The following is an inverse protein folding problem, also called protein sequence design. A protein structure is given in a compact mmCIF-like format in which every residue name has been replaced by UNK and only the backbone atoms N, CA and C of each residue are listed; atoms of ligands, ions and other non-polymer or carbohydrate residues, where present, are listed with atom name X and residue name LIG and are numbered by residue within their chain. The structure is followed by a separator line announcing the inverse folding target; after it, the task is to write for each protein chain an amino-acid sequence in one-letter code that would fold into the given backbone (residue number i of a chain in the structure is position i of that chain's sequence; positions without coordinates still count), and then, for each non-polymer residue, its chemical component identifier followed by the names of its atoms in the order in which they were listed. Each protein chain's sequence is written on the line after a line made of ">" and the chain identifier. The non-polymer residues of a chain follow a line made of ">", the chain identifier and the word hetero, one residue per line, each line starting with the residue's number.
data_IF_387530896033
#
_entry.id   IF_387530896033
#
_cell.length_a   1.000
_cell.length_b   1.000
_cell.length_c   1.000
_cell.angle_alpha   90.00
_cell.angle_beta   90.00
_cell.angle_gamma   90.00
#
_symmetry.space_group_name_H-M   'P 1'
#
loop_
_entity.id
_entity.type
_entity.pdbx_description
1 polymer ?
#
# COMPACT_ATOMS: atom_id res chain seq x y z
N UNK A 1 -3.27 6.13 -4.01
CA UNK A 1 -2.09 6.07 -3.12
C UNK A 1 -0.86 7.14 -4.49
N UNK A 2 -0.52 8.08 -3.45
CA UNK A 2 0.50 9.13 -3.87
C UNK A 2 1.75 8.35 -3.02
N UNK A 3 3.33 8.10 -3.46
CA UNK A 3 4.60 7.57 -3.20
C UNK A 3 5.45 8.21 -3.86
N UNK A 4 6.38 8.93 -3.07
CA UNK A 4 7.54 9.55 -3.52
C UNK A 4 8.50 9.61 -2.56
N UNK A 5 9.55 10.16 -2.68
CA UNK A 5 10.73 10.18 -2.04
C UNK A 5 11.24 10.52 -0.43
N UNK A 6 9.59 11.23 -0.53
CA UNK A 6 9.47 12.10 1.30
C UNK A 6 8.47 11.46 2.12
N UNK A 7 6.86 11.29 0.93
CA UNK A 7 6.08 10.67 1.73
C UNK A 7 5.12 9.75 0.86
N UNK A 8 4.31 8.63 1.73
CA UNK A 8 3.08 7.82 1.74
C UNK A 8 2.04 8.30 1.56
N UNK A 9 1.22 8.72 0.96
CA UNK A 9 -0.78 9.33 0.99
C UNK A 9 -1.46 7.95 0.57
N UNK A 10 -2.45 8.15 1.56
CA UNK A 10 -3.16 7.13 0.61
C UNK A 10 -4.61 7.84 0.98
N UNK A 11 -5.54 7.66 -0.32
CA UNK A 11 -6.79 8.69 -0.41
C UNK A 11 -7.41 7.89 -0.30
N UNK A 12 -9.20 8.11 -0.80
CA UNK A 12 -10.26 6.96 -0.49
C UNK A 12 -11.05 8.68 -1.13
N UNK A 13 -11.61 8.14 -2.42
CA UNK A 13 -12.14 9.12 -3.12
C UNK A 13 -11.89 10.67 -3.60
N UNK A 14 -10.91 10.44 -3.46
CA UNK A 14 -10.05 12.13 -3.70
C UNK A 14 -9.84 12.66 -2.18
N UNK A 15 -10.00 12.22 -1.06
CA UNK A 15 -10.11 12.74 0.05
C UNK A 15 -8.44 12.13 0.68
N UNK A 16 -7.68 12.99 1.23
CA UNK A 16 -6.20 12.23 2.27
C UNK A 16 -6.88 11.84 3.14
N UNK A 17 -6.78 10.64 3.61
CA UNK A 17 -6.67 9.57 4.90
C UNK A 17 -5.19 9.32 5.51
N UNK A 18 -4.60 9.33 4.48
CA UNK A 18 -3.07 8.89 6.17
C UNK A 18 -2.05 9.34 4.86
N UNK A 19 -1.28 10.13 5.83
CA UNK A 19 0.18 10.62 5.17
C UNK A 19 1.02 10.07 6.35
N UNK A 20 2.55 9.72 5.59
CA UNK A 20 3.77 9.04 6.16
C UNK A 20 5.01 9.87 5.89
N UNK A 21 5.63 10.40 6.48
CA UNK A 21 6.81 10.63 5.87
C UNK A 21 7.64 9.72 5.75
N UNK A 22 8.59 9.77 5.10
CA UNK A 22 9.61 8.85 4.98
C UNK A 22 11.09 8.45 5.95
N UNK A 23 11.10 10.12 6.19
CA UNK A 23 12.17 10.64 7.29
C UNK A 23 11.87 9.71 9.02
N UNK A 24 10.44 8.93 9.28
CA UNK A 24 10.19 8.53 10.11
C UNK A 24 9.83 7.08 9.93
N UNK A 25 10.24 6.26 8.83
CA UNK A 25 10.24 4.82 9.02
C UNK A 25 11.33 4.43 8.46
N UNK A 26 12.29 4.85 8.95
CA UNK A 26 13.52 4.50 9.51
C UNK A 26 13.89 3.04 10.68
N UNK A 27 13.88 1.78 10.08
CA UNK A 27 14.47 0.69 10.85
C UNK A 27 15.47 1.25 11.57
N UNK A 28 16.01 0.03 12.90
CA UNK A 28 16.94 0.78 14.00
C UNK A 28 18.55 0.74 12.97
N UNK A 29 19.50 1.32 13.35
CA UNK A 29 20.43 1.08 13.21
C UNK A 29 21.19 -0.18 12.88
N UNK A 30 21.77 -1.00 12.18
CA UNK A 30 22.42 -1.51 11.63
C UNK A 30 21.42 -2.97 11.09
N UNK A 31 20.53 -2.29 10.57
CA UNK A 31 19.15 -2.96 9.89
C UNK A 31 20.03 -3.12 8.39
N UNK A 32 19.40 -3.93 7.65
CA UNK A 32 19.87 -4.41 6.03
C UNK A 32 19.61 -3.96 4.99
N UNK A 33 18.15 -3.27 5.35
CA UNK A 33 17.45 -2.35 4.60
C UNK A 33 16.92 -1.23 6.01
N UNK A 34 17.64 0.49 5.86
CA UNK A 34 17.90 1.52 6.92
C UNK A 34 15.80 2.14 6.49
N UNK A 35 15.47 2.20 5.12
CA UNK A 35 14.14 2.55 4.37
C UNK A 35 13.32 1.29 3.99
N UNK A 36 12.41 0.61 4.18
CA UNK A 36 11.88 -0.24 3.91
C UNK A 36 11.04 0.47 2.57
N UNK A 37 10.66 1.16 2.77
CA UNK A 37 9.86 2.19 1.55
C UNK A 37 10.52 3.37 0.42
N UNK A 38 12.17 2.67 0.44
CA UNK A 38 12.50 2.89 -0.51
C UNK A 38 13.46 1.29 -1.45
N UNK A 39 12.57 0.46 -1.00
CA UNK A 39 13.26 -0.48 -1.80
C UNK A 39 11.59 -0.64 -2.79
N UNK A 40 12.09 -1.63 -3.69
CA UNK A 40 11.00 -2.66 -4.66
C UNK A 40 9.73 -3.02 -3.99
N UNK A 41 8.35 -1.99 -4.16
CA UNK A 41 7.82 -3.14 -3.81
C UNK A 41 6.38 -3.85 -4.70
N UNK A 42 5.44 -4.97 -3.93
CA UNK A 42 4.87 -5.49 -4.99
C UNK A 42 3.11 -5.35 -4.49
N UNK A 43 2.17 -5.54 -5.56
CA UNK A 43 0.73 -5.32 -4.65
C UNK A 43 0.14 -6.80 -4.63
N UNK A 44 -0.89 -6.63 -3.58
CA UNK A 44 -1.26 -8.35 -2.88
C UNK A 44 -2.93 -7.63 -3.07
N UNK A 45 -3.65 -8.30 -3.77
CA UNK A 45 -5.42 -8.05 -4.13
C UNK A 45 -5.80 -9.40 -3.07
N UNK A 46 -6.47 -9.39 -2.18
CA UNK A 46 -6.83 -10.30 -1.44
C UNK A 46 -8.42 -10.17 -1.00
N UNK A 47 -8.62 -11.27 -0.71
CA UNK A 47 -10.34 -11.51 -0.25
C UNK A 47 -9.94 -12.18 1.13
N UNK A 48 -9.24 -12.03 2.51
CA UNK A 48 -9.22 -12.63 3.63
C UNK A 48 -10.35 -12.87 4.27
N UNK A 49 -10.53 -14.27 5.03
CA UNK A 49 -11.74 -14.72 5.58
C UNK A 49 -11.30 -14.87 6.91
N UNK A 50 -11.76 -14.62 7.95
CA UNK A 50 -11.75 -14.72 9.00
C UNK A 50 -10.44 -14.40 9.67
N UNK A 51 -9.53 -15.13 10.84
CA UNK A 51 -8.47 -15.05 11.43
C UNK A 51 -8.17 -13.62 12.28
N UNK A 52 -7.72 -12.33 12.73
CA UNK A 52 -8.07 -11.28 13.45
C UNK A 52 -9.10 -10.58 12.39
N UNK A 53 -10.03 -11.20 12.27
CA UNK A 53 -11.52 -10.18 11.07
C UNK A 53 -12.42 -10.70 12.05
N UNK A 54 -12.43 -11.55 12.91
CA UNK A 54 -13.57 -12.04 13.74
C UNK A 54 -14.49 -13.43 12.88
N UNK A 55 -15.11 -13.91 13.86
CA UNK A 55 -15.36 -15.27 13.29
C UNK A 55 -16.73 -14.61 11.56
N UNK A 56 -16.86 -16.05 10.72
CA UNK A 56 -17.59 -16.28 9.24
C UNK A 56 -18.90 -16.64 9.76
N UNK A 57 -19.96 -15.94 9.83
CA UNK A 57 -21.51 -16.25 9.25
C UNK A 57 -21.46 -17.28 8.33
N UNK A 58 -21.57 -18.16 8.15
CA UNK A 58 -21.89 -19.18 7.14
C UNK A 58 -23.17 -18.40 5.91
N UNK A 59 -24.46 -17.71 7.06
CA UNK A 59 -25.15 -17.07 5.98
C UNK A 59 -24.65 -16.12 4.68
N UNK A 60 -23.08 -15.10 5.35
CA UNK A 60 -22.99 -14.40 4.28
C UNK A 60 -22.43 -14.64 2.70
N UNK A 61 -22.15 -16.14 2.82
CA UNK A 61 -21.80 -16.45 1.50
C UNK A 61 -23.01 -17.03 0.32
N UNK A 62 -22.77 -16.83 -0.92
CA UNK A 62 -21.07 -16.30 -1.29
C UNK A 62 -21.06 -14.78 -1.27
N UNK A 63 -19.91 -14.80 -0.85
CA UNK A 63 -19.14 -13.40 -1.45
C UNK A 63 -17.97 -13.39 -2.25
N UNK A 64 -18.30 -12.27 -2.76
CA UNK A 64 -17.42 -11.84 -4.07
C UNK A 64 -16.52 -10.41 -3.70
N UNK A 65 -15.27 -9.96 -4.42
CA UNK A 65 -14.42 -9.30 -4.01
C UNK A 65 -14.88 -8.34 -5.35
N UNK A 66 -15.18 -7.96 -5.76
CA UNK A 66 -14.80 -7.09 -7.29
C UNK A 66 -13.86 -6.19 -7.46
N UNK A 67 -13.02 -6.11 -8.20
CA UNK A 67 -11.96 -5.36 -8.90
C UNK A 67 -11.86 -5.29 -10.05
N UNK A 68 -12.29 -3.36 -10.72
CA UNK A 68 -12.44 -3.51 -12.12
C UNK A 68 -11.24 -3.47 -12.52
N UNK A 69 -10.38 -2.29 -12.06
CA UNK A 69 -9.08 -2.40 -12.71
C UNK A 69 -8.03 -1.95 -11.63
N UNK A 70 -6.81 -2.57 -11.72
CA UNK A 70 -5.31 -1.53 -11.14
C UNK A 70 -4.80 -0.44 -12.32
N UNK A 71 -4.01 0.66 -11.63
CA UNK A 71 -3.75 1.81 -12.41
C UNK A 71 -2.22 1.90 -11.37
N UNK A 72 -1.17 1.81 -11.85
CA UNK A 72 0.01 2.11 -11.66
C UNK A 72 0.70 3.26 -12.35
N UNK A 73 0.84 4.50 -11.95
CA UNK A 73 1.55 5.35 -13.03
C UNK A 73 2.99 6.29 -12.18
N UNK A 74 3.70 6.36 -13.43
CA UNK A 74 5.06 7.26 -12.69
C UNK A 74 4.95 8.69 -13.41
N UNK A 75 5.43 9.66 -12.76
CA UNK A 75 5.23 10.90 -13.11
C UNK A 75 6.49 11.30 -13.67
N UNK A 76 6.62 11.58 -14.82
CA UNK A 76 7.48 11.89 -15.54
C UNK A 76 8.91 12.57 -15.10
N UNK A 77 9.15 13.59 -14.10
CA UNK A 77 9.80 14.27 -12.68
C UNK A 77 10.67 12.79 -12.04
N UNK A 78 9.85 11.78 -11.78
CA UNK A 78 10.33 10.79 -11.02
C UNK A 78 10.94 9.25 -11.85
N UNK A 79 10.53 9.61 -13.46
CA UNK A 79 11.28 8.41 -13.96
C UNK A 79 13.11 8.93 -13.73
N UNK A 80 13.81 7.80 -14.06
CA UNK A 80 15.57 7.85 -13.69
C UNK A 80 15.35 7.62 -15.39
N UNK A 81 16.48 8.48 -15.72
CA UNK A 81 17.13 8.47 -17.04
C UNK A 81 18.11 7.31 -16.63
N UNK A 82 17.67 6.20 -18.42
CA UNK A 82 18.87 5.08 -18.31
C UNK A 82 19.69 5.64 -19.16
#
# INVERSE_FOLDING_TARGET
>A
MDWDERAIKLYLDDELLNCVLLSRTLNPAGSPVMNPFKAPQFLILNLALGATGGPIDDKDFPRRYYIDYVRVQQMKKYMKEQ
#
